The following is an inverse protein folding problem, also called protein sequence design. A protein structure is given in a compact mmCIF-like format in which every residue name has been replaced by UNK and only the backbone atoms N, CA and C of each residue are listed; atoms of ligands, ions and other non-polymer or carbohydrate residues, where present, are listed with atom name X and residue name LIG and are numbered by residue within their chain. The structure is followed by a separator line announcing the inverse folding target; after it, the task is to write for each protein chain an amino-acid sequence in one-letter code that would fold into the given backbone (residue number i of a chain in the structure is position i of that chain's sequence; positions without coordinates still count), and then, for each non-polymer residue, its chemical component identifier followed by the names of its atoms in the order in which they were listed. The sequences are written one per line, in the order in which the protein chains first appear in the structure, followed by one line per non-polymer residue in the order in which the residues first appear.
data_IF_027723103455
#
_entry.id   IF_027723103455
#
_cell.length_a   1.000
_cell.length_b   1.000
_cell.length_c   1.000
_cell.angle_alpha   90.00
_cell.angle_beta   90.00
_cell.angle_gamma   90.00
#
_symmetry.space_group_name_H-M   'P 1'
#
loop_
_entity.id
_entity.type
_entity.pdbx_description
1 polymer ?
#
# COMPACT_ATOMS: atom_id res chain seq x y z
N UNK A 1 1.92 -7.02 -12.95
CA UNK A 1 2.60 -7.73 -11.86
C UNK A 1 2.03 -6.79 -10.52
N UNK A 2 1.05 -7.97 -9.56
CA UNK A 2 0.32 -7.45 -8.68
C UNK A 2 -1.17 -6.95 -9.02
N UNK A 3 -1.64 -7.38 -10.34
CA UNK A 3 -2.80 -6.79 -11.08
C UNK A 3 -4.32 -7.52 -9.99
N UNK A 4 -4.22 -8.51 -9.65
CA UNK A 4 -5.10 -9.21 -8.27
C UNK A 4 -4.73 -8.01 -7.09
N UNK A 5 -3.76 -7.53 -6.81
CA UNK A 5 -3.71 -6.96 -5.20
C UNK A 5 -4.33 -5.10 -5.55
N UNK A 6 -3.97 -4.83 -6.98
CA UNK A 6 -4.78 -3.53 -7.70
C UNK A 6 -5.99 -3.61 -8.03
N UNK A 7 -6.67 -4.47 -7.96
CA UNK A 7 -7.89 -5.17 -8.48
C UNK A 7 -8.51 -4.75 -7.06
N UNK A 8 -8.13 -5.60 -5.96
CA UNK A 8 -8.85 -5.98 -4.79
C UNK A 8 -8.82 -4.30 -3.94
N UNK A 9 -7.54 -3.67 -4.45
CA UNK A 9 -7.45 -2.28 -4.17
C UNK A 9 -8.66 -1.44 -4.27
N UNK A 10 -9.04 -1.21 -5.61
CA UNK A 10 -10.08 -0.84 -6.60
C UNK A 10 -11.66 -1.01 -6.03
N UNK A 11 -12.02 -2.64 -5.87
CA UNK A 11 -12.38 -2.77 -5.34
C UNK A 11 -13.38 -2.05 -3.79
N UNK A 12 -12.21 -2.58 -2.81
CA UNK A 12 -12.40 -1.73 -1.68
C UNK A 12 -12.84 -0.48 -1.27
N UNK A 13 -12.33 0.51 -2.64
CA UNK A 13 -12.21 1.75 -2.69
C UNK A 13 -13.79 2.24 -3.24
N UNK A 14 -14.39 1.33 -4.27
CA UNK A 14 -16.24 1.22 -4.47
C UNK A 14 -16.69 1.14 -3.01
N UNK A 15 -16.67 0.16 -2.61
CA UNK A 15 -16.91 -0.18 -1.60
C UNK A 15 -16.96 0.83 -0.50
N UNK A 16 -15.77 1.40 -0.16
CA UNK A 16 -15.84 2.38 0.82
C UNK A 16 -16.04 3.87 0.34
N UNK A 17 -16.57 3.93 -1.27
CA UNK A 17 -17.42 4.95 -1.05
C UNK A 17 -18.92 5.13 -0.86
N UNK A 18 -19.40 3.33 -1.02
CA UNK A 18 -20.71 3.30 -0.68
C UNK A 18 -20.68 3.86 0.59
N UNK A 19 -19.88 3.64 1.54
CA UNK A 19 -19.87 3.92 2.91
C UNK A 19 -18.88 3.50 3.95
N UNK A 20 -18.48 4.64 4.65
CA UNK A 20 -16.95 4.39 5.79
C UNK A 20 -17.51 3.25 6.58
N UNK A 21 -18.71 3.33 7.41
CA UNK A 21 -18.91 2.49 8.62
C UNK A 21 -18.13 1.06 8.90
N UNK A 22 -17.38 0.52 9.61
CA UNK A 22 -17.56 -0.85 9.94
C UNK A 22 -16.76 -1.22 8.83
N UNK A 23 -15.92 -0.76 7.87
CA UNK A 23 -15.37 -1.15 6.72
C UNK A 23 -13.82 -1.14 7.22
N UNK A 24 -13.06 -1.33 8.14
CA UNK A 24 -12.15 -1.12 8.47
C UNK A 24 -11.24 -2.79 8.68
N UNK A 25 -11.95 -3.79 8.87
CA UNK A 25 -11.48 -4.84 8.74
C UNK A 25 -11.10 -5.30 7.39
N UNK A 26 -12.03 -4.79 6.45
CA UNK A 26 -12.14 -5.46 5.18
C UNK A 26 -10.67 -4.22 4.05
N UNK A 27 -10.59 -3.08 4.63
CA UNK A 27 -9.58 -2.84 4.16
C UNK A 27 -8.32 -3.16 5.30
N UNK A 28 -7.95 -3.56 6.19
CA UNK A 28 -7.07 -4.48 6.57
C UNK A 28 -6.11 -5.56 5.76
N UNK A 29 -7.23 -6.37 5.77
CA UNK A 29 -7.17 -7.41 4.89
C UNK A 29 -6.85 -6.98 3.37
N UNK A 30 -7.18 -6.06 2.69
CA UNK A 30 -6.79 -5.87 1.42
C UNK A 30 -4.90 -5.72 1.66
N UNK A 31 -4.75 -4.80 2.71
CA UNK A 31 -3.55 -4.12 2.96
C UNK A 31 -2.42 -5.35 3.32
N UNK A 32 -2.70 -6.47 4.21
CA UNK A 32 -2.49 -7.29 4.40
C UNK A 32 -2.08 -8.13 3.57
N UNK A 33 -2.78 -8.30 2.23
CA UNK A 33 -3.06 -9.22 1.09
C UNK A 33 -1.69 -8.62 0.13
N UNK A 34 -1.82 -7.25 0.11
CA UNK A 34 -0.85 -6.36 -0.92
C UNK A 34 0.50 -6.73 -0.27
N UNK A 35 0.72 -6.69 0.83
CA UNK A 35 1.87 -6.98 1.46
C UNK A 35 2.26 -8.35 1.81
N UNK A 36 1.65 -9.52 1.71
CA UNK A 36 1.85 -11.12 1.63
C UNK A 36 2.49 -11.31 0.09
N UNK A 37 1.77 -10.77 -0.67
CA UNK A 37 1.62 -11.14 -2.26
C UNK A 37 3.37 -10.48 -2.74
N UNK A 38 3.71 -9.20 -1.42
CA UNK A 38 5.29 -8.25 -1.92
C UNK A 38 6.32 -9.11 -1.28
N UNK A 39 6.09 -9.86 0.00
CA UNK A 39 7.01 -10.48 0.74
C UNK A 39 6.75 -12.12 -0.40
N UNK A 40 5.90 -12.54 -0.85
CA UNK A 40 6.19 -13.98 -1.64
C UNK A 40 7.31 -13.74 -3.01
N UNK A 41 6.63 -12.34 -3.77
CA UNK A 41 7.43 -12.42 -4.77
C UNK A 41 8.57 -11.93 -4.53
N UNK A 42 9.51 -10.91 -3.53
CA UNK A 42 10.81 -10.49 -2.76
C UNK A 42 11.44 -11.74 -1.90
N UNK A 43 10.74 -13.07 -1.96
CA UNK A 43 11.85 -14.04 -0.72
C UNK A 43 11.64 -13.32 0.40
N UNK A 44 10.34 -12.63 0.76
CA UNK A 44 10.23 -11.92 2.45
C UNK A 44 11.43 -10.67 2.56
N UNK A 45 11.56 -10.27 1.03
CA UNK A 45 12.02 -8.68 1.35
C UNK A 45 11.34 -8.00 1.09
N UNK A 46 10.87 -6.81 2.18
CA UNK A 46 10.60 -5.63 1.60
C UNK A 46 11.38 -4.04 1.87
N UNK A 47 11.55 -2.89 0.72
CA UNK A 47 12.03 -2.03 0.36
C UNK A 47 11.58 -1.27 1.74
N UNK A 48 12.46 -0.31 2.65
CA UNK A 48 11.66 0.71 3.25
C UNK A 48 11.28 1.51 2.67
N UNK A 49 10.88 1.82 1.82
CA UNK A 49 9.55 2.57 1.31
C UNK A 49 8.40 2.01 1.27
N UNK A 50 8.24 0.67 1.08
CA UNK A 50 7.02 0.25 0.52
C UNK A 50 6.75 -0.10 2.18
N UNK A 51 7.99 -0.54 2.86
CA UNK A 51 7.48 -0.53 4.37
C UNK A 51 6.56 0.24 5.05
N UNK A 52 7.49 1.82 4.91
CA UNK A 52 6.87 2.92 5.62
C UNK A 52 5.00 3.19 5.04
N UNK A 53 5.19 2.58 3.63
CA UNK A 53 3.48 3.35 2.85
C UNK A 53 2.86 1.97 3.34
N UNK A 54 3.13 0.43 3.65
CA UNK A 54 2.15 -0.07 4.53
C UNK A 54 1.97 0.03 5.94
N UNK A 55 2.94 1.11 6.76
CA UNK A 55 3.00 1.03 8.06
C UNK A 55 1.80 2.59 8.47
N UNK A 56 2.12 3.35 7.18
CA UNK A 56 1.69 4.27 7.16
C UNK A 56 -0.24 3.51 6.57
N UNK A 57 -0.39 2.64 6.12
CA UNK A 57 -1.67 2.35 5.62
C UNK A 57 -2.41 1.85 6.99
N UNK A 58 -1.18 1.48 7.46
CA UNK A 58 -2.41 0.40 8.99
C UNK A 58 -2.69 1.99 10.08
N UNK A 59 -1.82 2.70 10.40
CA UNK A 59 -2.37 4.08 10.73
C UNK A 59 -3.29 4.92 10.37
N UNK A 60 -3.77 4.82 8.99
CA UNK A 60 -4.74 5.47 8.86
C UNK A 60 -5.85 4.68 8.22
N UNK A 61 -5.88 3.15 8.67
CA UNK A 61 -7.39 2.67 8.96
C UNK A 61 -7.31 2.96 10.43
N UNK A 62 -6.13 2.53 11.65
CA UNK A 62 -6.62 3.21 12.80
C UNK A 62 -7.41 4.56 13.35
N UNK A 63 -7.05 5.30 12.31
CA UNK A 63 -7.29 6.72 12.44
C UNK A 63 -8.86 6.97 11.39
N UNK A 64 -9.23 5.77 10.83
CA UNK A 64 -10.51 5.96 9.89
C UNK A 64 -10.70 6.59 9.12
N UNK A 65 -9.10 6.76 8.24
CA UNK A 65 -9.18 7.52 7.18
C UNK A 65 -8.78 5.95 5.93
N UNK A 66 -9.86 5.48 6.04
CA UNK A 66 -10.00 4.01 4.92
C UNK A 66 -9.20 4.23 3.50
N UNK A 67 -10.01 5.45 2.45
CA UNK A 67 -9.28 5.62 1.24
C UNK A 67 -7.97 6.15 1.56
N UNK A 68 -7.23 6.77 2.63
CA UNK A 68 -5.97 7.05 2.38
C UNK A 68 -5.44 5.66 2.71
N UNK A 69 -5.54 4.92 3.24
CA UNK A 69 -5.22 3.96 3.66
C UNK A 69 -5.05 2.26 2.73
N UNK A 70 -6.21 2.65 1.82
CA UNK A 70 -6.18 2.17 0.27
C UNK A 70 -4.81 2.46 -0.72
N UNK A 71 -4.66 4.12 -0.82
CA UNK A 71 -3.98 4.56 -1.78
C UNK A 71 -2.82 4.12 -0.87
N UNK A 72 -1.97 4.71 0.22
CA UNK A 72 -0.91 3.89 0.57
C UNK A 72 -0.40 2.81 0.33
N UNK A 73 -1.08 2.49 0.39
CA UNK A 73 -0.85 0.08 -0.25
C UNK A 73 -0.73 0.06 -1.50
N UNK A 74 -1.69 0.86 -2.46
CA UNK A 74 -1.66 1.17 -4.16
C UNK A 74 -0.45 1.52 -4.27
N UNK A 75 0.41 2.88 -3.32
CA UNK A 75 1.60 3.38 -3.22
C UNK A 75 2.87 2.08 -3.20
N UNK A 76 2.72 1.44 -2.15
CA UNK A 76 3.45 0.39 -2.19
C UNK A 76 3.75 -0.46 -3.09
N UNK A 77 2.62 -1.41 -3.77
CA UNK A 77 2.81 -2.00 -5.10
C UNK A 77 3.21 -1.10 -6.40
N UNK A 78 3.20 0.26 -6.34
CA UNK A 78 3.43 0.97 -7.44
C UNK A 78 5.26 1.15 -7.54
N UNK A 79 5.77 1.42 -5.87
CA UNK A 79 7.18 1.72 -5.83
C UNK A 79 7.54 0.61 -6.10
N UNK A 80 7.07 -0.07 -5.48
CA UNK A 80 7.92 -1.65 -5.84
C UNK A 80 8.08 -2.33 -7.26
N UNK A 81 7.58 -1.48 -8.72
CA UNK A 81 7.76 -1.29 -9.56
C UNK A 81 8.55 -0.98 -10.44
N UNK A 82 9.25 0.25 -9.89
CA UNK A 82 10.01 1.21 -9.78
C UNK A 82 11.48 0.42 -10.92
N UNK A 83 11.86 1.05 -11.70
CA UNK A 83 13.88 1.06 -11.68
C UNK A 83 14.26 1.51 -10.88
N UNK A 84 15.40 0.40 -10.44
CA UNK A 84 16.20 1.06 -9.00
C UNK A 84 16.91 2.86 -9.07
N UNK A 85 16.81 3.47 -10.32
CA UNK A 85 17.34 4.59 -10.21
C UNK A 85 15.92 5.53 -9.91
N UNK A 86 14.55 5.57 -10.60
CA UNK A 86 13.66 6.04 -10.37
C UNK A 86 13.22 5.71 -8.58
N UNK A 87 13.14 4.46 -8.07
CA UNK A 87 13.02 4.43 -6.54
C UNK A 87 14.18 5.12 -5.85
N UNK A 88 15.53 4.85 -6.20
CA UNK A 88 16.37 5.48 -5.46
C UNK A 88 16.34 6.89 -4.92
N UNK A 89 16.13 7.49 -6.35
CA UNK A 89 15.80 8.99 -6.86
C UNK A 89 14.90 9.89 -5.80
N UNK A 90 13.55 8.54 -5.70
CA UNK A 90 12.34 9.06 -5.13
C UNK A 90 12.32 8.81 -3.40
N UNK A 91 13.29 7.83 -2.59
CA UNK A 91 13.44 7.67 -1.86
C UNK A 91 13.99 8.39 -1.20
N UNK A 92 15.15 9.08 -1.46
CA UNK A 92 16.43 10.33 -1.46
C UNK A 92 15.74 11.71 -1.70
N UNK A 93 14.50 11.99 -2.56
CA UNK A 93 13.93 13.37 -2.33
C UNK A 93 13.93 13.91 -1.44
N UNK A 94 14.29 15.02 -1.06
CA UNK A 94 14.66 16.16 -0.25
C UNK A 94 15.42 15.71 1.30
N UNK A 95 15.85 14.26 0.90
CA UNK A 95 17.01 14.15 2.00
C UNK A 95 18.45 14.49 1.76
N UNK A 96 18.21 15.24 0.18
CA UNK A 96 20.13 15.99 0.62
C UNK A 96 20.24 17.12 0.43
N UNK A 97 20.57 17.52 1.88
CA UNK A 97 20.66 18.65 2.67
C UNK A 97 21.91 19.19 2.24
#
# INVERSE_FOLDING_TARGET
MYEEQMQSIAECLELVAEGYDGREQEVLNVIAECQQAMEAEREGAIGPWEQQEFDYARIAVRSGFLRLALVAAEKALVVSQLSHAEYEYGLNYGRVK
#
